data_IF_854875497644
#
_entry.id   IF_854875497644
#
_cell.length_a   1.000
_cell.length_b   1.000
_cell.length_c   1.000
_cell.angle_alpha   90.00
_cell.angle_beta   90.00
_cell.angle_gamma   90.00
#
_symmetry.space_group_name_H-M   'P 1'
#
loop_
_entity.id
_entity.type
_entity.pdbx_description
1 polymer ?
#
# COMPACT_ATOMS: atom_id res chain seq x y z
N UNK A 1 23.58 59.00 31.40
CA UNK A 1 22.22 58.74 30.39
C UNK A 1 22.55 57.69 28.99
N UNK A 2 22.28 56.67 29.15
CA UNK A 2 22.59 55.36 27.92
C UNK A 2 21.58 54.78 28.43
N UNK A 3 20.14 54.77 27.93
CA UNK A 3 18.82 53.69 27.62
C UNK A 3 19.40 52.56 26.37
N UNK A 4 19.86 51.42 27.56
CA UNK A 4 19.29 50.44 25.77
C UNK A 4 18.49 49.82 26.15
N UNK A 5 17.43 49.78 25.22
CA UNK A 5 16.08 49.31 25.06
C UNK A 5 16.60 47.55 24.64
N UNK A 6 15.53 46.93 25.23
CA UNK A 6 15.45 45.39 25.14
C UNK A 6 14.26 45.51 24.01
N UNK A 7 14.91 44.69 22.96
CA UNK A 7 14.30 44.30 21.91
C UNK A 7 13.14 42.71 22.45
N UNK A 8 12.04 42.83 22.93
CA UNK A 8 11.25 41.31 22.83
C UNK A 8 10.89 41.10 21.49
N UNK A 9 11.58 39.99 21.28
CA UNK A 9 10.56 39.28 20.12
C UNK A 9 9.17 38.57 20.72
N UNK A 10 8.42 38.71 19.44
CA UNK A 10 6.91 38.55 20.09
C UNK A 10 7.23 37.28 19.26
N UNK A 11 6.98 36.31 19.78
CA UNK A 11 6.25 34.56 18.86
C UNK A 11 5.33 34.70 18.89
N UNK A 12 4.69 35.20 17.31
CA UNK A 12 3.79 34.83 17.19
C UNK A 12 3.21 33.26 16.58
N UNK A 13 2.61 32.53 17.81
CA UNK A 13 2.39 31.42 17.73
C UNK A 13 1.03 30.92 16.99
N UNK A 14 1.29 30.82 15.97
CA UNK A 14 0.23 30.54 14.79
C UNK A 14 -0.53 28.89 15.44
N UNK A 15 -1.48 29.46 16.55
CA UNK A 15 -2.15 28.43 17.19
C UNK A 15 -3.13 28.20 15.55
N UNK A 16 -2.89 27.09 15.25
CA UNK A 16 -4.04 26.06 14.33
C UNK A 16 -5.13 25.77 14.79
N UNK A 17 -6.03 26.98 14.56
CA UNK A 17 -7.31 26.97 14.83
C UNK A 17 -7.44 25.28 14.00
N UNK A 18 -7.68 24.25 14.98
CA UNK A 18 -8.34 22.93 14.27
C UNK A 18 -9.91 23.56 14.15
N UNK A 19 -10.36 23.57 12.66
CA UNK A 19 -12.20 23.82 12.61
C UNK A 19 -13.20 22.39 13.08
N UNK A 20 -14.29 22.65 13.73
CA UNK A 20 -15.04 21.78 14.19
C UNK A 20 -15.58 20.77 13.01
N UNK A 21 -15.61 19.85 13.17
CA UNK A 21 -15.52 19.20 12.20
C UNK A 21 -17.24 19.35 11.89
N UNK A 22 -17.89 18.62 10.36
CA UNK A 22 -19.15 18.79 10.09
C UNK A 22 -20.01 17.70 10.64
N UNK A 23 -19.11 16.75 9.38
CA UNK A 23 -20.10 15.57 8.98
C UNK A 23 -18.59 14.01 8.96
N UNK A 24 -18.35 12.95 8.57
CA UNK A 24 -17.72 12.20 9.05
C UNK A 24 -16.44 12.53 8.02
N UNK A 25 -17.19 12.87 6.62
CA UNK A 25 -16.11 13.39 5.47
C UNK A 25 -15.03 13.85 5.93
N UNK A 26 -15.18 14.92 7.00
CA UNK A 26 -14.16 15.82 7.43
C UNK A 26 -13.31 14.98 8.50
N UNK A 27 -13.58 13.57 8.92
CA UNK A 27 -12.93 13.04 9.29
C UNK A 27 -12.37 11.40 8.61
N UNK A 28 -12.23 12.22 7.12
CA UNK A 28 -11.39 11.15 6.12
C UNK A 28 -12.24 9.41 6.17
N UNK A 29 -13.66 9.87 6.44
CA UNK A 29 -14.63 8.19 6.76
C UNK A 29 -13.51 7.32 7.51
N UNK A 30 -12.58 7.74 7.92
CA UNK A 30 -11.66 6.99 9.09
C UNK A 30 -11.54 7.25 10.51
N UNK A 31 -12.81 8.03 10.63
CA UNK A 31 -13.49 8.51 11.85
C UNK A 31 -15.00 8.86 12.21
N UNK A 32 -15.44 9.60 13.31
CA UNK A 32 -16.80 9.96 13.17
C UNK A 32 -16.57 11.37 13.73
N UNK A 33 -17.60 12.55 13.36
CA UNK A 33 -17.45 13.78 13.61
C UNK A 33 -18.50 13.79 14.86
N UNK A 34 -18.07 13.86 16.12
CA UNK A 34 -18.55 13.89 17.22
C UNK A 34 -18.86 14.79 18.34
N UNK A 35 -19.47 15.25 18.63
CA UNK A 35 -20.17 16.37 19.81
C UNK A 35 -19.11 16.40 21.18
N UNK A 36 -18.13 17.11 21.47
CA UNK A 36 -17.37 16.81 22.62
C UNK A 36 -18.13 16.64 23.82
N UNK A 37 -18.26 16.13 24.59
CA UNK A 37 -18.69 15.91 25.38
C UNK A 37 -18.82 15.43 26.42
N UNK A 38 -17.05 16.24 26.87
CA UNK A 38 -16.42 16.87 28.24
C UNK A 38 -16.57 17.81 29.00
N UNK A 39 -17.42 16.94 30.46
CA UNK A 39 -18.07 17.96 31.89
C UNK A 39 -17.48 19.53 32.09
N UNK A 40 -16.11 19.30 31.48
CA UNK A 40 -15.38 20.03 31.84
C UNK A 40 -15.00 21.22 30.31
N UNK A 41 -15.52 21.26 29.18
CA UNK A 41 -15.45 21.74 28.18
C UNK A 41 -16.06 23.09 28.33
N UNK A 42 -15.34 23.96 27.18
CA UNK A 42 -15.98 25.26 26.55
C UNK A 42 -17.51 25.58 26.47
N UNK A 43 -17.97 26.65 27.11
CA UNK A 43 -19.41 27.00 26.63
C UNK A 43 -20.69 26.34 25.67
N UNK A 44 -19.53 25.76 24.41
CA UNK A 44 -19.91 25.86 23.48
C UNK A 44 -19.50 24.47 22.75
N UNK A 45 -20.00 23.54 22.98
CA UNK A 45 -19.10 21.74 22.45
C UNK A 45 -18.75 21.41 21.38
N UNK A 46 -17.77 22.05 20.86
CA UNK A 46 -17.07 21.99 19.94
C UNK A 46 -17.21 20.26 18.93
N UNK A 47 -17.31 19.96 18.25
CA UNK A 47 -17.18 19.11 17.04
C UNK A 47 -15.81 18.45 16.56
N UNK A 48 -15.48 17.44 17.35
CA UNK A 48 -14.37 16.96 16.45
C UNK A 48 -14.16 15.52 16.01
N UNK A 49 -13.20 15.02 15.44
CA UNK A 49 -12.90 13.66 14.92
C UNK A 49 -12.64 12.87 15.99
N UNK A 50 -13.45 11.54 16.05
CA UNK A 50 -13.31 10.42 17.00
C UNK A 50 -12.93 9.21 15.63
N UNK A 51 -11.16 9.64 15.65
CA UNK A 51 -10.53 8.37 14.64
C UNK A 51 -10.87 7.09 15.09
N UNK A 52 -10.74 5.98 14.47
CA UNK A 52 -10.90 4.65 14.42
C UNK A 52 -9.53 4.21 14.92
N UNK A 53 -9.13 2.97 15.37
CA UNK A 53 -7.85 2.14 15.67
C UNK A 53 -7.17 2.48 14.47
N UNK A 54 -5.61 2.94 14.70
CA UNK A 54 -4.58 2.96 13.82
C UNK A 54 -4.66 3.81 12.74
N UNK A 55 -5.48 5.08 12.69
CA UNK A 55 -5.76 6.34 12.65
C UNK A 55 -5.33 7.75 13.53
N UNK A 56 -5.15 8.43 13.36
CA UNK A 56 -4.79 9.73 13.84
C UNK A 56 -4.84 11.45 12.83
N UNK A 57 -4.47 11.93 13.61
CA UNK A 57 -4.78 13.67 13.10
C UNK A 57 -6.10 14.13 13.52
N UNK A 58 -6.16 15.78 13.00
CA UNK A 58 -7.76 16.34 13.44
C UNK A 58 -8.75 16.16 12.37
N UNK A 59 -8.36 15.22 11.36
CA UNK A 59 -9.44 14.94 10.46
C UNK A 59 -9.48 13.19 10.25
N UNK A 60 -8.66 12.64 11.21
CA UNK A 60 -8.18 10.87 11.11
C UNK A 60 -7.49 10.35 9.66
N UNK A 61 -7.00 11.66 8.84
CA UNK A 61 -6.32 10.89 7.64
C UNK A 61 -4.87 10.56 7.22
N UNK A 62 -4.65 10.58 8.79
CA UNK A 62 -3.13 9.55 8.74
C UNK A 62 -2.98 8.42 9.41
N UNK A 63 -1.69 7.52 9.32
CA UNK A 63 -2.22 6.44 9.86
C UNK A 63 -1.30 6.51 10.64
N UNK A 64 -1.49 5.56 12.16
CA UNK A 64 -0.48 5.98 13.31
C UNK A 64 0.61 4.88 13.27
N UNK A 65 1.26 5.52 12.44
CA UNK A 65 2.67 4.53 12.32
C UNK A 65 3.46 4.26 13.22
N UNK A 66 3.60 2.99 13.92
CA UNK A 66 4.36 2.98 15.50
C UNK A 66 6.03 2.40 14.85
N UNK A 67 6.93 2.40 15.91
CA UNK A 67 8.83 2.04 15.56
C UNK A 67 8.48 0.66 14.87
N UNK A 68 8.84 0.93 13.77
CA UNK A 68 9.20 -0.70 13.30
C UNK A 68 10.55 -1.39 13.63
N UNK A 69 10.78 -2.67 13.61
CA UNK A 69 11.50 -3.57 13.59
C UNK A 69 12.61 -3.52 12.71
N UNK A 70 14.03 -3.14 13.50
CA UNK A 70 15.17 -3.29 12.28
C UNK A 70 15.24 -4.24 11.51
N UNK A 71 15.57 -4.26 9.90
CA UNK A 71 16.08 -5.82 8.98
C UNK A 71 14.65 -6.30 9.45
N UNK A 72 13.35 -6.05 9.38
CA UNK A 72 12.14 -6.84 9.78
C UNK A 72 11.51 -6.80 8.45
N UNK A 73 10.41 -7.09 8.15
CA UNK A 73 9.44 -7.74 6.55
C UNK A 73 10.72 -8.19 5.89
N UNK A 74 10.81 -7.85 4.23
CA UNK A 74 11.59 -9.23 3.66
C UNK A 74 13.27 -8.14 3.38
N UNK A 75 13.95 -7.88 4.03
CA UNK A 75 15.15 -7.52 3.50
C UNK A 75 16.70 -8.49 3.18
N UNK A 76 16.28 -8.83 2.42
CA UNK A 76 17.56 -9.67 1.40
C UNK A 76 18.49 -9.27 0.42
N UNK A 77 18.18 -7.67 0.40
CA UNK A 77 19.35 -7.13 -0.74
C UNK A 77 20.82 -7.18 -0.52
N UNK A 78 20.86 -7.43 0.21
CA UNK A 78 22.39 -7.80 0.72
C UNK A 78 22.50 -9.44 0.38
N UNK A 79 21.49 -10.18 0.34
CA UNK A 79 21.99 -11.66 -0.05
C UNK A 79 21.71 -11.49 -1.30
N UNK A 80 22.75 -12.97 -1.40
CA UNK A 80 22.94 -13.27 -3.00
C UNK A 80 23.85 -12.15 -3.55
N UNK A 81 24.92 -11.97 -3.66
CA UNK A 81 26.21 -11.37 -4.53
C UNK A 81 26.93 -12.34 -5.45
N UNK A 82 26.42 -13.21 -5.83
CA UNK A 82 27.25 -14.26 -6.43
C UNK A 82 27.81 -13.39 -8.08
N UNK A 83 29.01 -14.17 -8.26
CA UNK A 83 29.69 -13.16 -9.29
C UNK A 83 28.77 -13.68 -10.78
N UNK A 84 28.07 -14.38 -10.49
CA UNK A 84 27.43 -15.08 -12.42
C UNK A 84 26.49 -14.52 -12.15
N UNK A 85 25.68 -13.29 -11.12
CA UNK A 85 24.62 -12.62 -10.96
C UNK A 85 25.28 -11.11 -12.02
N UNK A 86 24.38 -11.01 -12.65
CA UNK A 86 23.79 -9.12 -13.71
C UNK A 86 24.36 -8.23 -12.90
N UNK A 87 23.56 -8.37 -11.93
CA UNK A 87 23.35 -6.98 -10.85
C UNK A 87 23.92 -7.02 -9.93
N UNK A 88 24.26 -6.09 -8.96
CA UNK A 88 24.90 -6.40 -7.68
C UNK A 88 24.32 -6.23 -6.31
N UNK A 89 22.57 -6.27 -6.65
CA UNK A 89 21.36 -5.96 -5.88
C UNK A 89 20.71 -6.78 -5.18
N UNK A 90 21.71 -8.14 -5.00
CA UNK A 90 20.92 -9.05 -4.35
C UNK A 90 19.20 -9.94 -4.58
N UNK A 91 18.91 -9.89 -3.44
CA UNK A 91 17.75 -10.25 -3.65
C UNK A 91 16.45 -9.43 -3.24
N UNK A 92 16.61 -8.43 -4.02
CA UNK A 92 16.47 -6.97 -4.08
C UNK A 92 14.54 -7.53 -4.19
N UNK A 93 13.56 -6.82 -3.30
CA UNK A 93 11.87 -6.85 -3.48
C UNK A 93 11.48 -5.28 -3.23
N UNK A 94 10.10 -5.70 -4.11
CA UNK A 94 9.59 -4.73 -3.74
C UNK A 94 7.91 -4.42 -3.72
N UNK A 95 7.46 -4.04 -2.46
CA UNK A 95 6.08 -4.41 -2.04
C UNK A 95 5.70 -6.27 -1.82
N UNK A 96 4.16 -6.05 -1.25
CA UNK A 96 3.75 -7.24 -0.93
C UNK A 96 2.50 -7.40 -0.04
N UNK A 97 1.58 -8.31 -0.05
CA UNK A 97 0.53 -8.90 0.90
C UNK A 97 0.89 -10.11 1.84
N UNK A 98 0.37 -9.76 2.99
CA UNK A 98 0.84 -10.62 3.80
C UNK A 98 -0.48 -11.31 4.13
N UNK A 99 -0.36 -12.63 3.98
CA UNK A 99 -1.73 -13.28 4.93
C UNK A 99 -1.06 -14.42 5.74
N UNK A 100 -2.23 -13.97 6.56
CA UNK A 100 -1.63 -15.58 7.70
C UNK A 100 -2.37 -16.94 7.20
N UNK A 101 -2.06 -17.76 7.50
CA UNK A 101 -2.00 -19.29 6.48
C UNK A 101 -3.48 -20.01 8.04
N UNK A 102 -4.34 -20.15 6.52
CA UNK A 102 -5.44 -20.55 7.52
C UNK A 102 -5.94 -22.05 8.24
N UNK A 103 -4.59 -22.71 8.19
CA UNK A 103 -4.72 -24.21 9.00
C UNK A 103 -3.29 -23.80 10.21
N UNK A 104 -2.31 -22.75 10.07
CA UNK A 104 -1.35 -22.67 11.11
C UNK A 104 -1.23 -21.23 11.70
N UNK A 105 -2.00 -20.49 12.67
CA UNK A 105 -2.26 -19.22 13.19
C UNK A 105 -1.22 -18.43 13.62
N UNK A 106 0.20 -19.33 13.67
CA UNK A 106 1.44 -19.13 13.79
C UNK A 106 2.14 -18.49 12.67
N UNK A 107 1.47 -18.94 11.41
CA UNK A 107 2.53 -18.95 10.15
C UNK A 107 1.89 -17.75 9.44
N UNK A 108 2.77 -17.14 8.87
CA UNK A 108 2.56 -16.08 7.77
C UNK A 108 2.87 -15.96 6.53
N UNK A 109 2.44 -15.92 5.25
CA UNK A 109 3.05 -15.82 4.08
C UNK A 109 2.88 -14.31 3.82
N UNK A 110 4.38 -13.73 3.29
CA UNK A 110 4.41 -12.66 2.24
C UNK A 110 4.62 -12.98 0.71
N UNK A 111 3.46 -12.31 0.15
CA UNK A 111 3.72 -12.63 -1.34
C UNK A 111 3.84 -11.22 -2.13
N UNK A 112 5.30 -11.10 -2.50
CA UNK A 112 5.78 -10.18 -3.03
C UNK A 112 6.70 -10.13 -4.37
N UNK A 113 7.08 -8.91 -5.34
CA UNK A 113 7.92 -9.09 -6.55
C UNK A 113 9.07 -9.02 -5.65
N UNK A 114 10.04 -9.94 -6.37
CA UNK A 114 11.54 -9.79 -6.02
C UNK A 114 12.31 -9.82 -7.68
N UNK A 115 13.14 -9.43 -7.74
CA UNK A 115 13.58 -9.19 -8.96
C UNK A 115 14.88 -10.33 -9.38
N UNK A 116 14.81 -11.10 -10.59
CA UNK A 116 16.11 -11.98 -10.85
C UNK A 116 17.21 -11.32 -11.39
N UNK A 117 18.19 -12.15 -11.05
CA UNK A 117 19.94 -11.92 -11.79
C UNK A 117 20.28 -10.98 -10.90
N UNK A 118 20.22 -10.16 -9.78
CA UNK A 118 20.11 -9.19 -9.05
C UNK A 118 20.25 -7.94 -9.50
N UNK A 119 19.42 -8.03 -10.23
CA UNK A 119 18.98 -6.25 -11.06
C UNK A 119 18.05 -5.57 -10.15
N UNK A 120 17.40 -5.62 -9.20
CA UNK A 120 17.07 -4.66 -8.31
C UNK A 120 15.66 -3.99 -8.56
N UNK A 121 15.40 -2.73 -8.68
CA UNK A 121 14.67 -1.77 -8.88
C UNK A 121 14.37 -1.45 -10.27
N UNK A 122 15.81 -0.86 -10.73
CA UNK A 122 15.90 -0.10 -12.05
C UNK A 122 15.92 -1.57 -12.91
N UNK A 123 15.76 -2.34 -12.50
CA UNK A 123 15.46 -3.56 -13.48
C UNK A 123 13.85 -4.43 -13.73
N UNK A 124 13.08 -3.26 -13.08
CA UNK A 124 11.84 -4.37 -12.89
C UNK A 124 11.23 -5.04 -13.73
N UNK A 125 11.39 -4.54 -14.96
CA UNK A 125 11.00 -4.79 -16.25
C UNK A 125 11.79 -4.97 -17.32
N UNK A 126 12.56 -6.31 -17.60
CA UNK A 126 11.83 -7.44 -17.17
C UNK A 126 12.00 -8.39 -16.09
N UNK A 127 12.71 -8.30 -14.99
CA UNK A 127 13.29 -9.38 -14.20
C UNK A 127 12.65 -9.25 -12.92
N UNK A 128 11.47 -8.78 -13.03
CA UNK A 128 10.64 -8.82 -11.85
C UNK A 128 9.93 -10.21 -11.89
N UNK A 129 9.92 -11.20 -10.59
CA UNK A 129 8.70 -12.38 -10.51
C UNK A 129 8.09 -11.68 -9.10
N UNK A 130 7.08 -12.94 -9.07
CA UNK A 130 6.54 -12.90 -7.58
C UNK A 130 6.76 -14.34 -6.65
N UNK A 131 7.78 -14.13 -6.00
CA UNK A 131 7.71 -14.73 -4.92
C UNK A 131 6.90 -15.03 -3.21
N UNK A 132 7.10 -16.13 -2.60
CA UNK A 132 6.47 -15.92 -1.62
C UNK A 132 7.57 -16.99 -0.54
N UNK A 133 7.16 -16.08 0.60
CA UNK A 133 8.11 -15.98 1.55
C UNK A 133 7.47 -16.32 3.04
N UNK A 134 7.88 -17.03 4.07
CA UNK A 134 7.43 -17.52 5.51
C UNK A 134 7.89 -16.56 6.76
N UNK A 135 6.37 -16.13 7.55
CA UNK A 135 7.50 -15.58 8.69
C UNK A 135 7.07 -16.72 10.06
N UNK A 136 7.65 -17.24 10.43
CA UNK A 136 7.31 -17.73 12.18
C UNK A 136 7.75 -16.92 13.59
N UNK A 137 7.97 -15.78 13.08
CA UNK A 137 8.20 -14.52 14.63
C UNK A 137 6.96 -14.20 14.65
N UNK A 138 6.34 -14.35 13.50
CA UNK A 138 5.18 -13.15 13.59
C UNK A 138 5.02 -12.05 12.34
N UNK A 139 3.82 -11.82 12.10
CA UNK A 139 3.45 -10.64 11.12
C UNK A 139 4.37 -9.78 10.31
N UNK A 140 5.41 -8.97 11.36
CA UNK A 140 6.40 -8.42 11.38
C UNK A 140 7.80 -8.81 10.29
N UNK A 141 7.74 -9.88 10.80
CA UNK A 141 8.83 -11.08 9.95
C UNK A 141 9.69 -11.34 11.13
N UNK A 142 11.06 -11.47 10.79
CA UNK A 142 11.34 -11.30 9.12
C UNK A 142 10.94 -12.70 8.47
N UNK A 143 10.58 -12.25 7.27
CA UNK A 143 10.50 -13.15 5.98
C UNK A 143 11.19 -13.87 5.45
N UNK A 144 11.35 -15.51 5.16
CA UNK A 144 12.17 -16.17 4.62
C UNK A 144 11.96 -16.61 2.97
N UNK A 145 12.47 -16.42 2.04
CA UNK A 145 12.14 -16.62 0.89
C UNK A 145 11.30 -18.52 1.22
N UNK A 146 10.44 -19.52 0.55
CA UNK A 146 10.24 -20.36 0.00
C UNK A 146 9.90 -21.24 -1.07
N UNK A 147 9.70 -20.02 -2.00
CA UNK A 147 8.99 -20.36 -3.34
C UNK A 147 9.24 -19.27 -4.28
N UNK A 148 8.91 -19.55 -6.12
CA UNK A 148 8.59 -18.88 -6.68
C UNK A 148 7.33 -19.22 -7.35
N UNK A 149 6.26 -18.09 -7.43
CA UNK A 149 4.80 -18.56 -7.74
C UNK A 149 4.95 -18.15 -8.98
N UNK A 150 5.67 -17.24 -10.01
CA UNK A 150 6.52 -17.11 -11.50
C UNK A 150 7.34 -17.02 -11.75
N UNK A 151 7.44 -17.26 -12.90
CA UNK A 151 8.59 -16.77 -13.33
C UNK A 151 9.25 -15.33 -13.78
N UNK A 152 9.76 -14.91 -13.80
CA UNK A 152 9.97 -13.35 -14.97
C UNK A 152 9.48 -13.40 -16.08
N UNK A 153 8.58 -12.43 -16.44
CA UNK A 153 7.92 -11.31 -15.70
C UNK A 153 6.72 -11.15 -15.31
N UNK A 154 6.75 -10.86 -14.04
CA UNK A 154 5.36 -10.61 -13.36
C UNK A 154 5.61 -9.73 -11.92
N UNK A 155 4.97 -8.66 -12.02
CA UNK A 155 5.17 -7.35 -10.66
C UNK A 155 4.14 -7.25 -10.46
N UNK A 156 4.07 -6.37 -9.08
CA UNK A 156 2.75 -5.93 -8.39
C UNK A 156 1.68 -6.93 -7.64
N UNK A 157 2.47 -7.75 -6.79
CA UNK A 157 1.25 -9.17 -6.58
C UNK A 157 0.33 -8.32 -5.73
N UNK A 158 -1.13 -8.78 -5.61
CA UNK A 158 -1.63 -8.67 -4.42
C UNK A 158 -2.87 -9.75 -4.90
N UNK A 159 -2.95 -10.24 -3.36
CA UNK A 159 -3.58 -11.54 -3.22
C UNK A 159 -4.53 -11.80 -2.54
N UNK A 160 -5.80 -12.11 -2.93
CA UNK A 160 -6.96 -12.59 -2.07
C UNK A 160 -7.42 -13.00 -1.78
N UNK A 161 -8.35 -13.73 -0.81
CA UNK A 161 -9.28 -14.74 -0.97
C UNK A 161 -10.52 -14.53 -1.81
N UNK A 162 -11.18 -15.36 -2.60
CA UNK A 162 -12.46 -15.27 -2.94
C UNK A 162 -13.34 -16.23 -2.70
N UNK A 163 -14.49 -15.65 -1.50
CA UNK A 163 -15.09 -16.36 -0.90
C UNK A 163 -16.20 -17.05 -1.83
N UNK A 164 -16.65 -16.40 -3.17
CA UNK A 164 -17.04 -16.79 -4.19
C UNK A 164 -17.12 -18.16 -4.75
N UNK A 165 -15.39 -18.26 -5.02
CA UNK A 165 -14.82 -18.90 -5.87
C UNK A 165 -14.13 -20.09 -5.14
N UNK A 166 -14.15 -20.25 -3.85
CA UNK A 166 -13.45 -20.46 -2.56
C UNK A 166 -11.79 -20.86 -3.11
N UNK A 167 -11.56 -20.09 -3.45
CA UNK A 167 -9.63 -20.34 -3.71
C UNK A 167 -8.96 -18.84 -3.93
N UNK A 168 -7.75 -18.63 -3.64
CA UNK A 168 -6.70 -17.64 -3.90
C UNK A 168 -7.05 -16.61 -5.29
N UNK A 169 -6.96 -15.54 -5.47
CA UNK A 169 -6.89 -14.97 -6.61
C UNK A 169 -5.74 -13.66 -6.59
N UNK A 170 -4.85 -13.92 -7.52
CA UNK A 170 -3.26 -13.46 -7.46
C UNK A 170 -3.16 -12.55 -8.33
N UNK A 171 -3.72 -11.49 -8.10
CA UNK A 171 -3.43 -10.41 -9.48
C UNK A 171 -2.02 -9.53 -9.77
N UNK A 172 -1.35 -9.68 -11.21
CA UNK A 172 -0.40 -8.77 -11.32
C UNK A 172 -0.11 -8.07 -12.11
N UNK A 173 1.07 -7.26 -12.53
CA UNK A 173 1.57 -6.46 -13.52
C UNK A 173 2.17 -7.65 -14.38
N UNK A 174 1.63 -7.50 -15.38
CA UNK A 174 2.46 -8.60 -16.49
C UNK A 174 1.19 -9.44 -17.98
N UNK A 175 1.85 -10.37 -18.50
CA UNK A 175 1.09 -11.01 -19.29
C UNK A 175 1.95 -11.89 -20.07
N UNK A 176 1.81 -13.81 -19.85
CA UNK A 176 2.78 -14.95 -20.90
C UNK A 176 2.72 -13.78 -22.05
N UNK A 177 3.64 -13.28 -22.42
CA UNK A 177 4.02 -13.29 -24.02
C UNK A 177 5.38 -14.03 -25.28
N UNK A 178 4.79 -14.81 -25.89
CA UNK A 178 5.51 -15.61 -26.95
C UNK A 178 6.91 -14.78 -27.26
N UNK A 179 6.95 -13.86 -27.21
CA UNK A 179 8.72 -12.86 -27.41
C UNK A 179 9.38 -12.31 -25.89
N UNK A 180 9.62 -13.34 -24.88
CA UNK A 180 10.17 -12.39 -23.87
C UNK A 180 11.60 -11.87 -23.85
N UNK A 181 11.91 -10.55 -23.88
CA UNK A 181 12.80 -9.46 -24.03
C UNK A 181 14.21 -9.85 -23.42
N UNK A 182 14.94 -10.25 -24.27
CA UNK A 182 16.31 -10.28 -23.81
C UNK A 182 16.84 -9.63 -22.56
N UNK A 183 17.24 -10.22 -21.77
CA UNK A 183 17.70 -9.90 -20.24
C UNK A 183 19.55 -10.01 -20.05
N UNK A 184 19.97 -9.01 -20.78
CA UNK A 184 21.46 -9.21 -21.22
C UNK A 184 21.90 -7.63 -20.23
N UNK A 185 21.15 -7.26 -19.44
CA UNK A 185 21.68 -5.87 -19.13
C UNK A 185 20.13 -5.61 -18.03
N UNK A 186 21.28 -5.16 -16.87
CA UNK A 186 19.81 -4.77 -15.52
C UNK A 186 19.28 -3.39 -15.67
N UNK A 187 18.39 -3.10 -16.76
CA UNK A 187 17.81 -1.86 -17.03
C UNK A 187 16.21 -2.11 -17.44
N UNK A 188 15.11 -1.17 -16.74
CA UNK A 188 13.98 -1.38 -17.37
C UNK A 188 13.74 -1.05 -18.82
N UNK A 189 12.62 -1.65 -19.39
CA UNK A 189 12.13 -1.33 -20.01
C UNK A 189 10.77 -0.47 -19.87
N UNK A 190 10.74 0.40 -21.10
CA UNK A 190 9.71 1.27 -20.73
C UNK A 190 8.39 0.83 -21.09
N UNK A 191 7.26 1.30 -20.74
CA UNK A 191 5.81 1.19 -21.20
C UNK A 191 5.77 0.85 -22.75
N UNK A 192 6.22 2.00 -23.19
CA UNK A 192 6.28 1.81 -24.85
C UNK A 192 6.57 0.65 -25.50
N UNK A 193 7.63 0.20 -24.47
CA UNK A 193 8.02 -1.10 -25.42
C UNK A 193 7.65 -2.07 -25.28
N UNK A 194 7.04 -2.09 -23.62
CA UNK A 194 6.25 -3.38 -23.44
C UNK A 194 5.42 -2.39 -22.08
N UNK A 195 4.08 -2.85 -22.57
CA UNK A 195 2.89 -2.01 -21.86
C UNK A 195 2.37 -2.72 -20.77
N UNK A 196 2.32 -2.33 -19.91
CA UNK A 196 1.59 -2.54 -18.32
C UNK A 196 0.03 -3.55 -18.86
N UNK A 197 -0.77 -4.55 -18.38
CA UNK A 197 -1.64 -5.14 -18.36
C UNK A 197 -1.80 -5.48 -16.62
N UNK A 198 -3.09 -6.68 -16.96
CA UNK A 198 -3.70 -6.94 -15.65
C UNK A 198 -3.58 -8.17 -15.87
N UNK A 199 -2.90 -9.31 -15.57
CA UNK A 199 -3.17 -10.77 -15.16
C UNK A 199 -3.74 -11.31 -13.80
N UNK A 200 -4.79 -12.48 -13.74
CA UNK A 200 -4.75 -13.32 -12.17
C UNK A 200 -4.53 -14.51 -12.70
N UNK A 201 -4.02 -14.89 -11.32
CA UNK A 201 -3.45 -16.48 -11.25
C UNK A 201 -4.40 -16.97 -10.14
N UNK A 202 -4.91 -17.85 -9.82
CA UNK A 202 -5.62 -18.90 -8.74
C UNK A 202 -5.01 -20.00 -8.32
N UNK A 203 -5.33 -20.07 -7.19
CA UNK A 203 -4.64 -21.55 -6.24
C UNK A 203 -6.01 -22.03 -4.96
N UNK A 204 -6.14 -22.95 -4.99
CA UNK A 204 -6.76 -23.57 -3.30
C UNK A 204 -6.01 -23.00 -2.06
N UNK A 205 -4.31 -23.53 -2.33
CA UNK A 205 -4.04 -23.33 -1.47
C UNK A 205 -2.76 -21.82 -1.78
N UNK A 206 -2.58 -21.19 -0.34
CA UNK A 206 -1.51 -20.18 -0.76
C UNK A 206 -0.19 -20.54 -1.15
N UNK A 207 -0.24 -22.14 -1.16
CA UNK A 207 1.63 -22.55 -1.65
C UNK A 207 1.04 -23.33 -2.99
N UNK A 208 -0.02 -22.98 -3.90
CA UNK A 208 -0.40 -23.42 -5.11
C UNK A 208 -0.71 -24.98 -5.20
N UNK A 209 -0.68 -26.01 -6.34
CA UNK A 209 -0.83 -25.11 -7.79
C UNK A 209 -1.02 -23.98 -7.91
N UNK A 210 -0.07 -22.84 -8.97
CA UNK A 210 -1.07 -21.59 -8.98
C UNK A 210 -1.41 -22.24 -10.81
N UNK A 211 -2.55 -21.73 -10.99
CA UNK A 211 -2.53 -21.69 -12.55
C UNK A 211 -2.18 -20.89 -13.03
N UNK A 212 -2.09 -20.94 -14.44
CA UNK A 212 -1.69 -20.31 -15.43
C UNK A 212 -2.02 -18.86 -15.27
N UNK A 213 -1.05 -17.86 -15.69
CA UNK A 213 -2.19 -15.95 -15.53
C UNK A 213 -2.64 -16.33 -16.52
N UNK A 214 -4.03 -15.60 -16.36
CA UNK A 214 -5.72 -15.26 -17.85
C UNK A 214 -5.16 -13.88 -17.60
N UNK A 215 -5.08 -12.97 -18.67
CA UNK A 215 -5.00 -11.61 -19.02
C UNK A 215 -6.54 -11.57 -18.27
N UNK A 216 -6.98 -10.37 -17.65
CA UNK A 216 -8.22 -9.90 -17.10
C UNK A 216 -8.31 -7.84 -17.76
N UNK A 217 -7.41 -7.53 -17.68
CA UNK A 217 -7.41 -5.66 -18.15
C UNK A 217 -6.58 -5.90 -18.70
N UNK A 218 -6.10 -4.69 -20.16
CA UNK A 218 -5.47 -4.55 -20.74
C UNK A 218 -5.95 -3.42 -21.31
N UNK A 219 -6.15 -2.00 -20.65
CA UNK A 219 -7.04 -0.78 -20.95
C UNK A 219 -5.45 0.65 -21.07
N UNK A 220 -5.82 1.47 -22.06
CA UNK A 220 -4.89 2.47 -22.04
C UNK A 220 -5.21 3.52 -20.98
N UNK A 221 -6.73 4.06 -21.28
CA UNK A 221 -7.15 4.80 -20.77
C UNK A 221 -8.18 4.50 -19.82
N UNK A 222 -8.46 4.44 -18.76
CA UNK A 222 -7.89 4.54 -17.74
C UNK A 222 -6.66 3.24 -17.51
N UNK A 223 -5.14 3.57 -17.33
CA UNK A 223 -4.18 2.95 -17.70
C UNK A 223 -4.00 1.65 -16.66
N UNK A 224 -4.10 0.39 -17.26
CA UNK A 224 -4.19 -1.02 -16.71
C UNK A 224 -3.14 -1.65 -15.87
N UNK A 225 -2.83 -0.94 -14.88
CA UNK A 225 -1.82 -0.64 -13.87
C UNK A 225 -2.01 -1.42 -12.35
N UNK A 226 -0.78 -1.48 -11.74
CA UNK A 226 -0.82 -1.50 -10.20
C UNK A 226 -2.38 -2.04 -9.73
N UNK A 227 -2.58 -3.01 -10.09
CA UNK A 227 -4.22 -3.77 -9.50
C UNK A 227 -3.96 -3.88 -7.87
N UNK A 228 -5.36 -3.50 -7.54
CA UNK A 228 -5.74 -3.82 -6.74
C UNK A 228 -7.42 -3.96 -6.22
N UNK A 229 -7.42 -5.67 -6.64
CA UNK A 229 -8.71 -6.17 -6.38
C UNK A 229 -8.97 -6.37 -4.95
N UNK A 230 -10.70 -5.99 -4.89
CA UNK A 230 -11.70 -6.31 -3.79
C UNK A 230 -13.12 -6.90 -4.03
N UNK A 231 -13.19 -8.24 -3.32
CA UNK A 231 -14.40 -9.01 -3.94
C UNK A 231 -15.22 -8.57 -2.91
N UNK A 232 -16.89 -7.95 -4.06
CA UNK A 232 -18.33 -7.75 -3.09
C UNK A 232 -18.70 -8.67 -2.42
N UNK A 233 -18.19 -10.19 -2.53
CA UNK A 233 -18.91 -11.12 -1.16
C UNK A 233 -19.20 -10.61 -0.30
N UNK A 234 -20.86 -11.09 0.54
CA UNK A 234 -21.12 -11.08 1.72
C UNK A 234 -21.97 -12.38 2.21
N UNK A 235 -22.08 -12.46 3.63
CA UNK A 235 -22.88 -13.38 3.47
C UNK A 235 -24.60 -13.45 3.04
N UNK A 236 -25.00 -12.06 2.61
CA UNK A 236 -26.33 -12.06 2.69
C UNK A 236 -26.54 -12.07 0.80
N UNK A 237 -25.07 -11.44 0.22
CA UNK A 237 -25.23 -10.68 -1.16
C UNK A 237 -23.80 -12.10 -1.72
N UNK A 238 -24.19 -13.05 -2.14
CA UNK A 238 -22.54 -14.49 -2.18
C UNK A 238 -22.42 -14.15 -3.53
N UNK A 239 -22.29 -12.75 -3.72
CA UNK A 239 -21.38 -12.09 -5.98
C UNK A 239 -20.26 -12.50 -5.61
N UNK A 240 -19.95 -13.19 -7.41
CA UNK A 240 -18.32 -13.31 -7.13
C UNK A 240 -18.25 -12.47 -7.96
N UNK A 241 -18.89 -10.84 -7.96
CA UNK A 241 -18.12 -9.75 -8.36
C UNK A 241 -17.22 -9.30 -8.03
N UNK A 242 -15.83 -8.49 -8.46
CA UNK A 242 -15.05 -8.59 -8.01
C UNK A 242 -14.81 -6.89 -8.23
N UNK A 243 -14.13 -5.91 -7.57
CA UNK A 243 -13.58 -4.34 -8.02
C UNK A 243 -12.07 -5.05 -7.91
N UNK A 244 -11.79 -3.92 -9.05
CA UNK A 244 -10.36 -3.68 -9.46
C UNK A 244 -10.47 -2.39 -9.26
N UNK A 245 -9.79 -1.56 -8.11
CA UNK A 245 -8.83 -0.30 -8.49
C UNK A 245 -7.66 -0.59 -9.58
N UNK A 246 -6.83 0.67 -10.03
CA UNK A 246 -5.90 0.76 -10.84
C UNK A 246 -4.90 1.86 -10.03
N UNK A 247 -3.62 2.12 -11.21
CA UNK A 247 -3.52 3.39 -10.84
C UNK A 247 -4.51 5.13 -11.55
N UNK A 248 -3.99 6.03 -10.98
CA UNK A 248 -5.24 7.19 -10.57
C UNK A 248 -6.34 6.92 -10.14
N UNK A 249 -6.43 5.61 -9.23
CA UNK A 249 -7.86 5.58 -8.05
C UNK A 249 -8.64 5.31 -10.00
N UNK A 250 -8.39 5.00 -10.54
CA UNK A 250 -9.39 4.32 -11.78
C UNK A 250 -10.31 2.77 -10.91
N UNK A 251 -11.32 3.17 -11.27
CA UNK A 251 -12.19 1.47 -10.47
C UNK A 251 -12.73 0.81 -11.71
N UNK A 252 -12.31 0.08 -11.79
CA UNK A 252 -13.15 -1.49 -12.53
C UNK A 252 -14.10 -2.69 -11.98
N UNK A 253 -15.08 -3.00 -12.39
CA UNK A 253 -15.71 -3.87 -11.80
C UNK A 253 -16.05 -4.61 -12.93
N UNK A 254 -16.23 -6.31 -12.45
CA UNK A 254 -16.52 -7.33 -13.04
C UNK A 254 -17.45 -8.59 -12.40
N UNK A 255 -18.21 -9.59 -12.73
CA UNK A 255 -18.78 -10.52 -12.05
C UNK A 255 -18.37 -11.69 -12.07
N UNK A 256 -17.35 -11.37 -12.11
CA UNK A 256 -16.34 -12.47 -11.49
C UNK A 256 -14.94 -11.90 -11.94
N UNK A 257 -14.05 -12.96 -11.13
CA UNK A 257 -12.53 -12.15 -11.21
C UNK A 257 -12.20 -12.90 -12.54
N UNK A 258 -12.08 -13.25 -13.49
CA UNK A 258 -12.06 -13.33 -14.66
C UNK A 258 -13.14 -13.05 -15.96
N UNK A 259 -13.83 -12.01 -15.44
CA UNK A 259 -14.98 -11.35 -16.46
C UNK A 259 -14.56 -10.48 -17.59
N UNK A 260 -15.18 -9.70 -17.59
CA UNK A 260 -15.16 -8.44 -18.25
C UNK A 260 -15.06 -7.61 -17.60
N UNK A 261 -14.27 -6.78 -17.57
CA UNK A 261 -14.08 -5.15 -16.37
C UNK A 261 -14.60 -3.98 -17.09
N UNK A 262 -15.48 -3.71 -16.94
CA UNK A 262 -15.93 -2.30 -17.28
C UNK A 262 -16.05 -1.45 -16.26
N UNK A 263 -15.55 0.12 -16.79
CA UNK A 263 -15.29 1.07 -16.01
C UNK A 263 -16.48 1.47 -14.82
N UNK A 264 -16.29 1.71 -13.70
CA UNK A 264 -17.55 2.48 -12.72
C UNK A 264 -17.05 3.42 -12.42
N UNK A 265 -15.49 4.02 -11.91
CA UNK A 265 -15.37 5.37 -11.59
C UNK A 265 -13.96 6.01 -12.17
N UNK A 266 -14.01 7.19 -12.69
CA UNK A 266 -13.11 7.63 -13.16
C UNK A 266 -12.51 8.96 -12.33
N UNK A 267 -11.70 9.49 -11.86
CA UNK A 267 -11.90 10.81 -10.84
C UNK A 267 -11.72 12.29 -11.29
N UNK A 268 -12.66 12.74 -10.38
CA UNK A 268 -13.25 14.30 -11.20
C UNK A 268 -12.06 15.53 -11.08
N UNK A 269 -11.22 14.59 -10.12
CA UNK A 269 -9.73 15.50 -10.03
C UNK A 269 -8.51 16.00 -11.34
N UNK A 270 -7.95 16.31 -11.37
CA UNK A 270 -6.76 16.24 -12.34
C UNK A 270 -5.34 14.74 -12.12
N UNK A 271 -5.85 13.86 -12.51
CA UNK A 271 -4.83 12.76 -12.29
C UNK A 271 -3.94 12.60 -13.25
N UNK A 272 -3.52 13.44 -14.10
CA UNK A 272 -2.29 12.92 -15.44
C UNK A 272 -0.89 13.43 -14.71
N UNK A 273 -0.12 12.54 -14.90
CA UNK A 273 1.28 12.81 -14.61
C UNK A 273 1.43 14.37 -14.85
N UNK A 274 2.41 14.79 -13.19
CA UNK A 274 3.08 15.61 -12.72
C UNK A 274 1.60 16.69 -12.16
N UNK A 275 0.55 16.04 -12.01
CA UNK A 275 -0.45 16.81 -11.43
C UNK A 275 -0.10 16.92 -9.34
N UNK A 276 -1.06 17.57 -9.06
CA UNK A 276 -1.09 17.67 -7.32
C UNK A 276 -1.62 16.53 -6.48
N UNK A 277 -2.55 15.73 -7.22
CA UNK A 277 -3.38 14.35 -7.73
C UNK A 277 -2.76 13.19 -7.89
N UNK A 278 -1.49 13.44 -8.87
CA UNK A 278 -1.01 12.02 -9.03
C UNK A 278 -0.84 11.15 -8.24
N UNK A 279 -1.04 10.12 -8.35
CA UNK A 279 -1.39 9.15 -8.20
C UNK A 279 -0.73 7.61 -8.42
N UNK A 280 0.22 6.50 -7.99
CA UNK A 280 0.22 4.97 -8.15
C UNK A 280 -0.18 4.34 -7.37
N UNK A 281 -0.02 2.93 -7.43
CA UNK A 281 0.01 1.62 -6.38
C UNK A 281 -1.19 2.08 -5.75
N UNK A 282 -2.35 1.94 -5.93
CA UNK A 282 -3.79 2.20 -4.95
C UNK A 282 -3.46 1.05 -4.52
N UNK A 283 -4.19 1.08 -3.27
CA UNK A 283 -4.45 -0.61 -2.39
C UNK A 283 -6.09 0.28 -1.94
N UNK A 284 -7.36 -0.64 -2.33
CA UNK A 284 -8.66 -0.13 -2.29
C UNK A 284 -9.28 -1.23 -1.65
N UNK A 285 -10.27 -0.99 -0.13
CA UNK A 285 -10.93 -1.52 0.57
C UNK A 285 -12.15 -1.14 1.10
N UNK A 286 -12.94 -1.70 1.15
CA UNK A 286 -14.02 -1.17 2.47
C UNK A 286 -14.49 -1.69 3.94
N UNK A 287 -14.19 -0.57 4.28
CA UNK A 287 -14.81 -0.50 5.77
C UNK A 287 -16.14 -1.26 6.28
N UNK A 288 -15.72 -1.64 7.77
CA UNK A 288 -16.56 -2.11 8.91
C UNK A 288 -18.03 -1.32 8.54
N UNK A 289 -18.26 0.08 8.51
CA UNK A 289 -19.45 0.82 7.64
C UNK A 289 -20.20 0.65 6.19
N UNK A 290 -19.45 0.40 5.19
CA UNK A 290 -19.64 0.08 4.20
C UNK A 290 -19.08 1.26 3.29
N UNK A 291 -18.35 2.31 3.49
CA UNK A 291 -17.07 2.81 2.71
C UNK A 291 -16.26 2.79 2.58
N UNK A 292 -16.28 3.24 0.91
CA UNK A 292 -15.12 2.90 0.42
C UNK A 292 -13.84 4.17 0.94
N UNK A 293 -12.65 2.97 0.86
CA UNK A 293 -10.88 3.91 0.75
C UNK A 293 -9.87 3.50 -0.15
N UNK A 294 -9.29 3.91 -0.56
CA UNK A 294 -7.84 4.00 -0.64
C UNK A 294 -6.46 4.07 -0.31
N UNK A 295 -6.09 3.70 -0.04
CA UNK A 295 -4.32 4.25 0.15
C UNK A 295 -3.56 4.20 -1.59
N UNK A 296 -2.61 5.37 -1.53
CA UNK A 296 -2.01 5.36 -3.00
C UNK A 296 -0.64 5.73 -2.70
N UNK A 297 0.62 5.48 -3.68
CA UNK A 297 1.75 6.36 -3.69
C UNK A 297 1.23 7.90 -4.18
N UNK A 298 1.70 8.82 -3.66
CA UNK A 298 1.33 10.21 -4.29
C UNK A 298 2.55 10.48 -4.54
N UNK A 299 2.89 11.33 -5.26
CA UNK A 299 3.96 11.87 -6.39
C UNK A 299 4.02 12.62 -5.94
N UNK A 300 3.90 13.60 -4.80
CA UNK A 300 3.68 15.32 -5.10
C UNK A 300 5.13 15.56 -4.62
N UNK A 301 5.86 15.54 -3.85
CA UNK A 301 7.32 15.13 -4.64
C UNK A 301 8.36 16.18 -5.07
N UNK A 302 7.80 14.83 -6.46
CA UNK A 302 8.22 15.30 -7.84
C UNK A 302 7.50 16.47 -8.62
N UNK A 303 6.59 16.74 -8.18
CA UNK A 303 5.70 18.03 -8.54
C UNK A 303 6.31 19.27 -8.30
N UNK A 304 6.06 19.44 -7.05
CA UNK A 304 6.74 20.21 -6.15
C UNK A 304 7.70 20.95 -5.41
N UNK A 305 8.74 19.88 -6.25
CA UNK A 305 10.29 20.31 -5.74
C UNK A 305 11.27 19.24 -6.57
N UNK A 306 11.09 19.45 -8.36
CA UNK A 306 11.94 19.20 -9.79
C UNK A 306 12.31 17.68 -9.17
N UNK A 307 11.44 17.10 -9.32
CA UNK A 307 11.66 15.90 -9.33
C UNK A 307 12.54 14.84 -7.89
N UNK A 308 12.27 15.48 -6.85
CA UNK A 308 12.47 15.14 -5.65
C UNK A 308 11.22 14.04 -5.05
N UNK A 309 11.76 13.12 -4.17
CA UNK A 309 10.89 11.53 -4.21
C UNK A 309 10.37 11.53 -2.83
N UNK A 310 10.80 12.11 -1.92
CA UNK A 310 10.59 11.97 -0.61
C UNK A 310 9.95 13.86 0.13
N UNK A 311 9.76 14.05 0.87
CA UNK A 311 8.87 12.69 2.02
C UNK A 311 7.69 12.69 1.99
N UNK A 312 7.28 13.15 1.11
CA UNK A 312 5.57 13.30 1.11
C UNK A 312 4.90 12.06 0.35
N UNK A 313 4.80 11.02 0.58
CA UNK A 313 4.80 9.63 -0.08
C UNK A 313 3.28 9.11 -0.29
N UNK A 314 2.41 9.09 0.82
CA UNK A 314 1.40 8.05 0.99
C UNK A 314 0.06 9.71 0.86
N UNK A 315 -1.12 9.01 -0.09
CA UNK A 315 -2.16 9.56 -0.18
C UNK A 315 -3.61 8.74 0.33
N UNK A 316 -4.26 9.50 0.93
CA UNK A 316 -5.63 8.46 1.45
C UNK A 316 -6.63 9.10 0.54
N UNK A 317 -7.47 8.48 -0.21
CA UNK A 317 -9.07 8.64 -0.59
C UNK A 317 -10.05 7.89 -0.39
N UNK A 318 -11.06 8.79 -0.19
CA UNK A 318 -12.61 7.62 0.41
C UNK A 318 -13.64 8.23 -0.45
N UNK A 319 -14.94 7.31 -0.51
CA UNK A 319 -15.87 7.35 -0.72
C UNK A 319 -17.17 7.13 0.09
N UNK A 320 -18.32 6.98 0.50
CA UNK A 320 -19.67 6.40 0.67
C UNK A 320 -19.67 5.64 -0.36
N UNK A 321 -19.43 5.75 -1.25
CA UNK A 321 -20.25 4.79 -2.43
C UNK A 321 -18.99 5.20 -3.67
N UNK A 322 -18.90 3.01 -4.36
CA UNK A 322 -17.63 3.09 -5.12
C UNK A 322 -17.80 3.92 -6.56
N UNK A 323 -19.04 4.31 -6.90
CA UNK A 323 -19.32 5.34 -8.09
C UNK A 323 -18.70 6.57 -7.74
N UNK A 324 -18.56 6.91 -6.76
CA UNK A 324 -18.16 8.23 -5.70
C UNK A 324 -19.46 9.08 -5.70
N UNK A 325 -18.80 10.31 -4.95
CA UNK A 325 -18.14 11.33 -5.62
C UNK A 325 -16.61 10.46 -4.68
N UNK A 326 -15.44 10.28 -5.00
CA UNK A 326 -14.31 10.09 -3.94
C UNK A 326 -13.72 11.38 -3.58
N UNK A 327 -13.56 11.20 -2.45
CA UNK A 327 -13.13 12.52 -1.29
C UNK A 327 -10.86 12.35 -1.65
N UNK A 328 -10.97 13.55 -1.55
CA UNK A 328 -9.04 13.79 -1.49
C UNK A 328 -8.42 14.56 -0.47
N UNK A 329 -8.36 13.84 1.05
CA UNK A 329 -6.95 15.35 1.61
C UNK A 329 -5.92 16.02 1.32
N UNK A 330 -5.74 16.88 1.11
CA UNK A 330 -4.14 17.45 0.51
C UNK A 330 -3.14 17.30 1.48
N UNK A 331 -2.61 15.84 2.07
CA UNK A 331 -2.15 16.25 3.24
C UNK A 331 -1.76 14.14 2.99
N UNK A 332 -0.41 14.09 3.49
CA UNK A 332 0.27 12.43 3.54
C UNK A 332 -0.46 11.72 4.54
N UNK A 333 -0.85 10.51 3.93
CA UNK A 333 -1.53 9.69 4.99
C UNK A 333 -0.55 8.86 5.38
N UNK A 334 0.77 8.92 5.19
CA UNK A 334 2.37 8.43 6.14
C UNK A 334 3.35 9.05 4.97
N UNK A 335 4.79 8.63 5.73
CA UNK A 335 5.75 9.61 4.65
C UNK A 335 7.10 8.65 4.77
N UNK A 336 7.94 9.32 4.14
CA UNK A 336 9.13 8.51 4.08
C UNK A 336 9.72 8.49 4.94
N UNK A 337 9.84 8.49 6.57
CA UNK A 337 10.32 8.64 7.34
C UNK A 337 10.53 7.51 8.43
N UNK A 338 11.07 6.36 8.78
CA UNK A 338 10.81 5.38 9.76
C UNK A 338 11.36 5.74 10.73
N UNK A 339 10.74 5.93 11.89
CA UNK A 339 11.08 5.66 13.13
C UNK A 339 11.45 4.03 13.88
N UNK A 340 12.24 3.81 14.31
CA UNK A 340 12.73 2.19 14.46
C UNK A 340 12.62 1.76 16.02
N UNK A 341 12.43 0.80 16.52
CA UNK A 341 12.32 0.22 18.01
C UNK A 341 13.59 0.40 18.88
N UNK A 342 14.83 0.59 18.33
CA UNK A 342 16.14 1.21 18.85
C UNK A 342 16.06 2.83 18.86
N UNK A 343 15.01 3.53 18.94
CA UNK A 343 14.92 4.67 18.72
C UNK A 343 15.58 5.84 17.75
N UNK A 344 16.06 4.66 16.69
CA UNK A 344 17.05 5.76 15.46
C UNK A 344 16.11 5.80 14.40
N UNK A 345 16.30 6.61 13.63
CA UNK A 345 15.39 7.26 12.22
C UNK A 345 16.10 7.25 11.07
N UNK A 346 15.11 7.22 10.13
CA UNK A 346 15.92 6.88 8.51
C UNK A 346 14.46 7.28 7.74
N UNK A 347 14.91 8.21 6.84
CA UNK A 347 14.60 8.69 5.55
C UNK A 347 14.81 7.62 4.62
N UNK A 348 13.39 7.79 3.99
CA UNK A 348 13.55 6.92 2.41
C UNK A 348 13.65 7.99 1.54
N UNK A 349 14.34 7.22 0.30
CA UNK A 349 14.18 7.84 -0.51
C UNK A 349 12.56 7.44 -1.96
N UNK A 350 12.64 6.69 -1.51
CA UNK A 350 11.31 5.78 -2.01
C UNK A 350 10.41 5.17 -1.11
N UNK A 351 9.01 5.19 -0.87
CA UNK A 351 8.39 4.61 -0.11
C UNK A 351 7.26 4.11 -0.83
N UNK A 352 6.38 3.21 -1.67
CA UNK A 352 5.63 2.79 -2.58
C UNK A 352 4.70 1.38 -2.23
N UNK A 353 3.96 0.99 -3.41
CA UNK A 353 2.97 0.16 -3.05
C UNK A 353 2.94 0.14 -2.11
N UNK A 354 1.84 0.88 -1.43
CA UNK A 354 1.07 0.49 0.32
C UNK A 354 0.72 -0.21 0.18
N UNK A 355 0.38 -1.32 1.46
CA UNK A 355 -1.06 -2.63 1.57
C UNK A 355 -0.78 -2.14 2.91
N UNK A 356 -2.29 -2.54 3.29
CA UNK A 356 -2.70 -2.48 4.55
C UNK A 356 -2.83 -4.43 5.13
N UNK A 357 -2.32 -4.89 5.98
CA UNK A 357 -3.17 -5.78 6.39
C UNK A 357 -3.99 -5.15 7.93
N UNK A 358 -5.13 -5.60 7.64
CA UNK A 358 -6.53 -5.77 8.45
C UNK A 358 -6.42 -6.86 9.76
N UNK A 359 -7.52 -6.37 10.71
CA UNK A 359 -8.02 -7.93 11.46
C UNK A 359 -9.05 -8.34 10.73
N UNK A 360 -9.50 -9.41 10.93
CA UNK A 360 -10.63 -10.50 10.37
C UNK A 360 -11.47 -10.56 11.32
N UNK A 361 -11.53 -10.10 12.77
CA UNK A 361 -12.51 -9.88 13.36
C UNK A 361 -13.61 -9.03 13.38
N UNK A 362 -14.00 -8.39 11.95
CA UNK A 362 -14.93 -7.80 11.94
C UNK A 362 -14.79 -6.39 11.63
N UNK A 363 -14.08 -5.51 12.59
CA UNK A 363 -13.57 -4.54 12.98
C UNK A 363 -12.99 -3.73 11.88
N UNK A 364 -12.14 -4.69 11.00
CA UNK A 364 -11.14 -3.80 9.66
C UNK A 364 -10.32 -2.63 10.41
N UNK A 365 -9.50 -3.29 11.78
CA UNK A 365 -8.22 -2.42 12.51
C UNK A 365 -7.29 -2.62 11.81
N UNK A 366 -6.53 -1.41 10.84
CA UNK A 366 -5.33 -1.82 10.62
C UNK A 366 -4.26 -2.31 11.45
N UNK A 367 -3.47 -3.18 11.27
CA UNK A 367 -2.19 -3.54 11.87
C UNK A 367 -0.84 -3.34 11.33
N UNK A 368 -0.81 -3.66 9.90
CA UNK A 368 0.36 -3.43 9.56
C UNK A 368 0.36 -2.87 7.95
N UNK A 369 1.38 -2.28 8.10
CA UNK A 369 1.64 -1.42 6.73
C UNK A 369 2.98 -2.16 6.23
N UNK A 370 2.76 -2.49 4.88
CA UNK A 370 3.62 -3.11 3.80
C UNK A 370 4.07 -1.78 2.49
N UNK A 371 5.37 -2.14 2.43
CA UNK A 371 5.77 -1.06 1.51
C UNK A 371 7.04 -1.54 0.80
N UNK A 372 7.53 -1.51 -0.73
CA UNK A 372 8.38 -1.74 -0.99
C UNK A 372 9.42 -0.19 -0.59
N UNK A 373 10.52 -0.70 -0.18
CA UNK A 373 11.22 0.85 0.35
C UNK A 373 12.65 0.98 -0.61
N UNK A 374 13.28 2.04 -0.55
CA UNK A 374 14.50 2.33 -0.54
C UNK A 374 15.25 3.47 -0.05
N UNK A 375 16.45 2.76 0.49
CA UNK A 375 17.26 3.77 0.96
C UNK A 375 17.79 5.25 0.54
N UNK A 376 18.00 6.38 1.51
CA UNK A 376 18.98 7.24 0.73
C UNK A 376 19.74 7.02 -0.22
N UNK A 377 20.76 7.55 -1.23
CA UNK A 377 21.97 6.87 -2.09
C UNK A 377 21.76 5.71 -2.51
N UNK A 378 20.62 4.79 -3.12
CA UNK A 378 20.50 3.88 -3.32
C UNK A 378 19.81 4.41 -4.90
N UNK A 379 19.83 3.29 -5.47
CA UNK A 379 19.21 3.56 -7.10
C UNK A 379 18.58 2.31 -7.54
N UNK A 380 19.11 0.92 -6.89
CA UNK A 380 18.13 -0.29 -7.19
C UNK A 380 17.79 -1.13 -6.52
N UNK A 381 19.14 -1.15 -5.18
CA UNK A 381 18.84 -1.78 -4.21
C UNK A 381 17.21 -1.37 -3.28
N UNK A 382 16.56 -2.22 -3.02
CA UNK A 382 15.29 -2.07 -2.14
C UNK A 382 15.06 -3.44 -1.56
N UNK A 383 14.01 -3.38 -0.64
CA UNK A 383 13.18 -3.78 0.33
C UNK A 383 12.10 -3.85 0.53
N UNK A 384 11.32 -5.06 1.37
CA UNK A 384 9.65 -4.81 1.45
C UNK A 384 9.78 -4.33 3.02
N UNK A 385 9.49 -3.41 3.34
CA UNK A 385 9.22 -3.11 4.61
C UNK A 385 8.21 -3.44 5.16
N UNK A 386 7.75 -3.91 6.46
CA UNK A 386 6.43 -4.03 7.64
C UNK A 386 6.49 -2.82 8.48
N UNK A 387 5.68 -2.17 8.82
CA UNK A 387 5.63 -1.29 9.72
C UNK A 387 4.20 -1.58 10.57
N UNK A 388 4.44 -1.68 11.76
CA UNK A 388 2.99 -1.59 12.69
C UNK A 388 2.39 -0.34 12.86
N UNK A 389 0.77 -0.45 12.63
CA UNK A 389 0.05 0.66 12.95
C UNK A 389 -0.78 0.53 13.78
N UNK A 390 -1.17 1.94 15.00
CA UNK A 390 -1.80 1.69 16.23
C UNK A 390 -1.01 0.86 17.33
N UNK A 391 -1.90 0.38 18.30
CA UNK A 391 -1.17 -0.25 19.11
C UNK A 391 -2.05 -2.07 19.23
N UNK A 392 -3.24 -2.14 18.06
CA UNK A 392 -3.73 -3.28 18.43
C UNK A 392 -2.92 -4.14 17.73
N UNK A 393 -2.03 -4.06 16.67
CA UNK A 393 -0.85 -5.15 16.59
C UNK A 393 -0.22 -5.48 18.03
N UNK A 394 -0.03 -5.32 19.21
CA UNK A 394 0.34 -5.79 19.88
C UNK A 394 -0.78 -6.86 20.60
N UNK A 395 -1.91 -6.54 20.90
CA UNK A 395 -2.69 -7.52 21.14
C UNK A 395 -3.03 -8.53 20.17
N UNK A 396 -2.93 -8.23 19.12
CA UNK A 396 -2.76 -9.45 17.93
C UNK A 396 -2.07 -10.39 17.80
N UNK A 397 -0.46 -9.83 17.95
CA UNK A 397 0.58 -10.68 18.07
C UNK A 397 0.65 -11.23 19.17
N UNK A 398 0.35 -10.97 20.75
CA UNK A 398 -0.01 -11.82 21.83
C UNK A 398 -0.78 -12.68 22.03
N UNK A 399 -2.07 -12.25 21.39
CA UNK A 399 -3.02 -13.53 21.31
C UNK A 399 -2.61 -14.81 20.11
N UNK A 400 -1.53 -14.71 19.23
CA UNK A 400 -1.24 -15.89 18.48
C UNK A 400 0.14 -16.58 19.21
N UNK A 401 0.81 -15.91 20.21
CA UNK A 401 2.01 -16.73 21.02
C UNK A 401 2.98 -16.06 20.05
N UNK A 402 3.49 -14.71 20.29
CA UNK A 402 4.48 -14.24 19.49
C UNK A 402 4.98 -13.07 20.70
#
# INVERSE_FOLDING_TARGET
>A
MRFRGIFALYCITHAATSQACRTDEDCSLNGLCRTDRSWLGPPHPKKTCECDPGWFGDDCGRLDLRPATKNNGYNHSIDATDSNRLGPHGNSSWGGTILQDPHDPRLFHLVASQFADGCGLSGWRPFSFIMRAESRSGPQGPYHYVDNISKPFRHNPEVIWSPADEKYLLYTIGVDDNEEPERDKCSSLSNKQWPNNISVSTAQDIRGPWSPFELVLASVEPHSTNPSPYPLWTSENRTGEIVLAVEDLAIFSADRYNGEYEVVHTQSWNTSEWSPTWTEDSFLWRDKRGNWHAIAHWMIDLVEHDGQKWPRVGAHVFARKLAGPWLWHFHEAFNSTITYTDGTTQTLKRRERAKIFFTDDGEMTPLYLVNGVQEMGENSRSSTLIQPIGEKWREFERQLGF
#
